data_IF_498152251408
#
_entry.id   IF_498152251408
#
_cell.length_a   1.000
_cell.length_b   1.000
_cell.length_c   1.000
_cell.angle_alpha   90.00
_cell.angle_beta   90.00
_cell.angle_gamma   90.00
#
_symmetry.space_group_name_H-M   'P 1'
#
loop_
_entity.id
_entity.type
_entity.pdbx_description
1 polymer ?
#
# COMPACT_ATOMS: atom_id res chain seq x y z
N UNK A 1 22.37 3.04 19.34
CA UNK A 1 21.25 2.26 19.29
C UNK A 1 19.95 3.14 18.79
N UNK A 2 19.12 2.97 18.29
CA UNK A 2 18.06 3.94 17.71
C UNK A 2 16.85 3.72 18.79
N UNK A 3 16.09 5.10 18.69
CA UNK A 3 14.86 5.00 19.92
C UNK A 3 14.11 3.48 19.64
N UNK A 4 13.60 3.34 18.46
CA UNK A 4 13.56 2.15 18.18
C UNK A 4 13.87 0.86 18.89
N UNK A 5 15.30 0.61 18.32
CA UNK A 5 16.11 -0.51 19.19
C UNK A 5 15.84 -0.26 20.38
N UNK A 6 16.26 0.79 21.33
CA UNK A 6 16.03 0.85 22.72
C UNK A 6 14.75 0.55 23.44
N UNK A 7 13.40 0.56 22.57
CA UNK A 7 12.36 0.30 23.11
C UNK A 7 11.70 -0.85 22.98
N UNK A 8 12.64 -1.45 21.70
CA UNK A 8 12.24 -3.13 21.06
C UNK A 8 13.12 -3.99 21.94
N UNK A 9 14.20 -3.88 21.84
CA UNK A 9 15.16 -4.87 21.69
C UNK A 9 15.42 -5.74 23.07
N UNK A 10 15.48 -4.84 24.27
CA UNK A 10 15.18 -5.67 25.96
C UNK A 10 13.60 -6.73 25.71
N UNK A 11 12.57 -6.24 25.38
CA UNK A 11 11.41 -6.79 25.52
C UNK A 11 11.61 -8.20 24.07
N UNK A 12 12.12 -8.31 23.12
CA UNK A 12 11.66 -8.87 22.00
C UNK A 12 13.16 -10.54 22.77
N UNK A 13 14.03 -9.78 23.10
CA UNK A 13 15.07 -10.79 23.31
C UNK A 13 14.34 -11.75 25.12
N UNK A 14 12.97 -11.48 25.62
CA UNK A 14 12.40 -11.62 26.33
C UNK A 14 11.42 -12.65 26.04
N UNK A 15 11.53 -13.21 24.93
CA UNK A 15 10.89 -14.50 24.40
C UNK A 15 9.30 -14.34 24.55
N UNK A 16 9.03 -13.20 24.79
CA UNK A 16 7.09 -13.06 24.89
C UNK A 16 7.01 -12.39 23.50
N UNK A 17 5.65 -12.82 23.08
CA UNK A 17 4.94 -12.44 21.49
C UNK A 17 4.80 -10.96 21.36
N UNK A 18 4.88 -10.39 20.88
CA UNK A 18 4.65 -9.11 20.05
C UNK A 18 4.27 -8.67 19.43
N UNK A 19 3.70 -7.06 19.36
CA UNK A 19 3.02 -6.44 18.22
C UNK A 19 3.39 -5.32 18.27
N UNK A 20 3.83 -4.96 17.60
CA UNK A 20 4.77 -3.43 17.87
C UNK A 20 4.64 -2.45 16.28
N UNK A 21 3.99 -1.27 16.66
CA UNK A 21 4.08 -0.31 16.32
C UNK A 21 4.87 0.90 16.18
N UNK A 22 5.72 1.14 14.90
CA UNK A 22 6.37 2.21 14.50
C UNK A 22 6.26 2.52 12.38
N UNK A 23 6.89 3.71 13.07
CA UNK A 23 7.29 4.10 11.37
C UNK A 23 8.13 3.50 10.46
N UNK A 24 8.41 2.26 10.45
CA UNK A 24 9.06 1.41 9.80
C UNK A 24 10.41 2.30 9.46
N UNK A 25 11.40 1.37 8.78
CA UNK A 25 12.34 1.76 8.22
C UNK A 25 13.60 0.76 8.33
N UNK A 26 14.72 0.79 8.73
CA UNK A 26 15.93 0.22 8.30
C UNK A 26 16.07 -0.47 9.69
N UNK A 27 15.82 0.78 10.42
CA UNK A 27 15.92 0.40 12.30
C UNK A 27 15.12 -0.64 13.10
N UNK A 28 14.11 -1.06 12.55
CA UNK A 28 13.25 -2.03 13.06
C UNK A 28 13.61 -3.19 12.13
N UNK A 29 14.32 -3.34 11.08
CA UNK A 29 14.71 -4.50 10.37
C UNK A 29 16.15 -4.68 11.20
N UNK A 30 17.11 -3.94 11.35
CA UNK A 30 18.02 -4.29 12.22
C UNK A 30 17.74 -4.96 13.78
N UNK A 31 16.63 -4.17 14.47
CA UNK A 31 16.58 -5.06 15.48
C UNK A 31 16.09 -6.33 15.53
N UNK A 32 15.19 -6.71 14.54
CA UNK A 32 14.40 -8.09 14.05
C UNK A 32 15.95 -9.11 13.84
N UNK A 33 16.69 -8.02 13.02
CA UNK A 33 17.91 -9.13 12.67
C UNK A 33 19.13 -9.34 14.10
N UNK A 34 19.12 -8.46 14.86
CA UNK A 34 19.83 -8.46 16.08
C UNK A 34 19.71 -9.65 17.01
N UNK A 35 18.08 -9.77 17.38
CA UNK A 35 17.35 -10.67 17.69
C UNK A 35 17.77 -12.03 17.28
N UNK A 36 17.04 -12.08 15.79
CA UNK A 36 17.56 -13.40 15.18
C UNK A 36 18.71 -13.67 15.07
N UNK A 37 19.69 -13.00 15.05
CA UNK A 37 21.59 -13.57 14.99
C UNK A 37 21.85 -14.32 16.31
N UNK A 38 21.43 -13.36 17.50
CA UNK A 38 21.89 -13.63 18.88
C UNK A 38 20.68 -15.24 19.36
N UNK A 39 19.79 -15.02 18.88
CA UNK A 39 18.82 -16.74 18.94
C UNK A 39 19.36 -17.90 18.19
N UNK A 40 19.82 -17.30 16.63
CA UNK A 40 20.52 -18.41 15.84
C UNK A 40 22.10 -19.11 16.69
N UNK A 41 22.64 -18.07 17.55
CA UNK A 41 23.98 -18.12 17.82
C UNK A 41 23.74 -19.09 19.50
N UNK A 42 22.93 -18.97 19.97
CA UNK A 42 22.33 -19.21 21.24
C UNK A 42 21.79 -20.80 20.86
N UNK A 43 20.85 -20.94 19.83
CA UNK A 43 20.57 -22.27 19.79
C UNK A 43 21.87 -23.41 18.97
N UNK A 44 21.39 -24.68 20.17
CA UNK A 44 22.65 -25.66 19.76
C UNK A 44 21.83 -26.16 18.56
N UNK A 45 22.67 -26.35 17.57
CA UNK A 45 23.23 -27.03 16.34
C UNK A 45 22.46 -28.03 16.75
N UNK A 46 20.97 -28.74 16.39
CA UNK A 46 20.87 -30.18 16.41
C UNK A 46 21.15 -30.58 14.91
N UNK A 47 21.56 -31.59 15.09
CA UNK A 47 21.47 -32.60 13.84
C UNK A 47 20.51 -33.34 13.43
N UNK A 48 19.32 -33.04 12.97
CA UNK A 48 18.19 -33.79 12.88
C UNK A 48 18.58 -35.38 12.45
N UNK A 49 17.64 -36.35 12.96
CA UNK A 49 17.73 -37.64 12.50
C UNK A 49 18.43 -37.69 10.49
N UNK A 50 17.83 -36.90 9.68
CA UNK A 50 18.30 -36.64 8.37
C UNK A 50 19.66 -36.17 7.70
N UNK A 51 20.90 -35.98 9.34
CA UNK A 51 21.89 -35.72 9.21
C UNK A 51 21.81 -33.66 8.51
N UNK A 52 20.22 -33.32 8.68
CA UNK A 52 20.27 -31.60 8.17
C UNK A 52 19.76 -30.98 9.42
N UNK A 53 19.96 -29.40 9.37
CA UNK A 53 20.13 -28.45 10.30
C UNK A 53 18.70 -27.76 9.90
N UNK A 54 17.80 -27.59 10.98
CA UNK A 54 16.89 -26.87 10.58
C UNK A 54 17.10 -25.42 10.97
N UNK A 55 15.81 -24.67 10.62
CA UNK A 55 16.05 -23.17 10.57
C UNK A 55 15.29 -22.76 11.70
N UNK A 56 15.70 -22.08 12.32
CA UNK A 56 15.39 -21.26 13.66
C UNK A 56 14.70 -19.83 13.74
N UNK A 57 14.84 -18.97 13.04
CA UNK A 57 14.33 -17.73 12.47
C UNK A 57 14.12 -17.81 11.09
N UNK A 58 12.68 -16.98 10.82
CA UNK A 58 11.91 -16.85 9.71
C UNK A 58 11.41 -15.51 10.04
N UNK A 59 12.20 -14.80 9.22
CA UNK A 59 11.80 -13.12 8.59
C UNK A 59 10.72 -13.21 7.38
N UNK A 60 9.90 -12.77 7.80
CA UNK A 60 8.80 -12.44 6.47
C UNK A 60 8.44 -10.72 6.06
N UNK A 61 8.74 -10.65 4.62
CA UNK A 61 8.55 -9.41 4.19
C UNK A 61 7.64 -9.27 2.94
N UNK A 62 6.96 -7.83 2.65
CA UNK A 62 5.73 -8.10 1.72
C UNK A 62 6.17 -8.08 0.28
N UNK A 63 7.45 -7.29 -0.03
CA UNK A 63 8.27 -7.10 -1.51
C UNK A 63 9.77 -7.68 -1.10
N UNK A 64 10.39 -8.20 -2.75
CA UNK A 64 11.45 -8.71 -2.84
C UNK A 64 12.40 -7.48 -2.26
N UNK A 65 12.28 -6.19 -2.40
CA UNK A 65 13.27 -5.13 -2.23
C UNK A 65 13.18 -5.15 -0.73
N UNK A 66 12.24 -5.41 0.08
CA UNK A 66 12.62 -5.26 1.44
C UNK A 66 13.37 -6.66 2.24
N UNK A 67 12.82 -7.49 1.39
CA UNK A 67 13.65 -8.92 1.48
C UNK A 67 15.21 -8.68 1.28
N UNK A 68 16.01 -7.74 0.39
CA UNK A 68 16.92 -8.01 -0.45
C UNK A 68 17.91 -6.93 0.45
N UNK A 69 17.01 -5.31 0.83
CA UNK A 69 17.69 -5.09 2.06
C UNK A 69 18.05 -5.69 3.22
N UNK A 70 16.59 -6.37 3.85
CA UNK A 70 17.02 -7.18 4.69
C UNK A 70 18.46 -8.37 4.93
N UNK A 71 18.07 -8.89 3.94
CA UNK A 71 19.15 -9.98 3.46
C UNK A 71 20.17 -9.04 3.75
N UNK A 72 20.81 -7.78 2.95
CA UNK A 72 22.10 -7.20 3.18
C UNK A 72 22.39 -6.68 4.05
N UNK A 73 21.61 -6.43 5.55
CA UNK A 73 22.02 -6.23 6.56
C UNK A 73 22.51 -7.23 7.35
N UNK A 74 21.45 -8.20 6.88
CA UNK A 74 21.97 -9.67 7.82
C UNK A 74 23.18 -10.26 7.75
N UNK A 75 23.78 -9.93 5.78
CA UNK A 75 25.17 -10.49 5.77
C UNK A 75 25.91 -9.54 6.58
N UNK A 76 25.67 -8.50 6.81
CA UNK A 76 26.77 -7.46 7.71
C UNK A 76 27.17 -7.69 9.17
N UNK A 77 25.78 -8.18 9.67
CA UNK A 77 25.38 -8.65 10.96
C UNK A 77 26.35 -9.72 11.40
N UNK A 78 26.13 -10.48 9.92
CA UNK A 78 26.70 -12.28 9.87
C UNK A 78 28.32 -12.60 9.46
N UNK A 79 28.48 -10.88 9.01
CA UNK A 79 30.62 -11.40 8.66
C UNK A 79 31.46 -11.84 9.93
N UNK A 80 30.82 -11.78 11.07
CA UNK A 80 31.66 -12.37 11.71
C UNK A 80 31.62 -13.82 12.51
N UNK A 81 30.21 -14.14 11.94
CA UNK A 81 29.42 -15.25 12.63
C UNK A 81 29.00 -16.50 11.59
N UNK A 82 30.47 -16.84 10.73
CA UNK A 82 30.13 -17.67 9.69
C UNK A 82 30.07 -19.18 9.85
N UNK A 83 29.35 -19.19 10.89
CA UNK A 83 28.73 -20.27 11.55
C UNK A 83 26.91 -20.48 11.53
N UNK A 84 26.27 -19.35 11.32
CA UNK A 84 24.99 -18.77 10.86
C UNK A 84 25.10 -18.48 9.66
N UNK A 85 24.29 -19.29 8.94
CA UNK A 85 24.05 -19.46 7.50
C UNK A 85 22.34 -18.57 7.17
N UNK A 86 22.24 -18.39 6.13
CA UNK A 86 21.49 -17.11 5.63
C UNK A 86 20.43 -17.54 4.61
N UNK A 87 19.45 -18.05 3.83
CA UNK A 87 18.57 -18.27 3.05
C UNK A 87 17.73 -17.22 2.57
N UNK A 88 17.65 -16.57 1.19
CA UNK A 88 16.56 -15.46 0.94
C UNK A 88 15.55 -16.76 -0.32
N UNK A 89 14.46 -16.12 0.17
CA UNK A 89 13.04 -16.86 -0.17
C UNK A 89 12.45 -16.29 -1.32
N UNK A 90 12.32 -15.95 -2.61
CA UNK A 90 11.57 -14.65 -3.02
C UNK A 90 11.05 -15.44 -4.21
N UNK A 91 9.99 -14.19 -4.85
CA UNK A 91 9.21 -14.62 -6.58
C UNK A 91 10.05 -14.44 -7.39
N UNK A 92 10.19 -15.27 -8.17
CA UNK A 92 11.25 -14.99 -9.85
C UNK A 92 12.23 -16.00 -9.77
N UNK A 93 12.73 -16.49 -9.18
CA UNK A 93 13.29 -17.69 -9.48
C UNK A 93 12.45 -18.96 -10.00
N UNK A 94 13.48 -19.77 -10.93
CA UNK A 94 12.68 -21.44 -10.77
C UNK A 94 12.24 -22.15 -9.56
N UNK A 95 11.52 -22.63 -9.49
CA UNK A 95 11.27 -23.51 -7.73
C UNK A 95 11.71 -24.61 -7.59
N UNK A 96 12.22 -25.44 -8.82
CA UNK A 96 13.07 -26.66 -8.51
C UNK A 96 14.06 -26.17 -8.06
N UNK A 97 14.98 -25.29 -8.12
CA UNK A 97 16.74 -24.70 -8.28
C UNK A 97 16.73 -24.33 -7.00
N UNK A 98 15.39 -23.30 -7.00
CA UNK A 98 15.70 -22.82 -5.46
C UNK A 98 15.35 -23.86 -4.05
N UNK A 99 14.67 -24.89 -4.93
CA UNK A 99 14.48 -25.99 -3.78
C UNK A 99 15.38 -26.60 -3.51
N UNK A 100 16.10 -27.31 -4.27
CA UNK A 100 17.73 -28.15 -4.52
C UNK A 100 18.77 -26.99 -3.85
N UNK A 101 18.78 -25.38 -3.78
CA UNK A 101 19.44 -24.66 -2.72
C UNK A 101 19.07 -25.47 -1.54
N UNK A 102 17.81 -25.01 -1.44
CA UNK A 102 17.39 -24.94 0.06
C UNK A 102 17.77 -26.14 0.64
N UNK A 103 17.84 -27.50 0.41
CA UNK A 103 17.91 -28.82 0.37
C UNK A 103 19.10 -28.93 0.89
N UNK A 104 20.25 -28.62 0.06
CA UNK A 104 21.05 -28.52 -0.58
C UNK A 104 22.02 -28.22 0.80
N UNK A 105 21.77 -26.84 1.69
CA UNK A 105 22.27 -26.07 2.37
C UNK A 105 21.43 -25.93 3.94
N UNK A 106 22.39 -26.55 5.05
CA UNK A 106 21.54 -26.17 6.20
C UNK A 106 21.48 -24.38 5.91
N UNK A 107 21.06 -23.81 7.04
CA UNK A 107 20.53 -22.30 7.01
C UNK A 107 19.66 -22.57 8.50
N UNK A 108 20.06 -21.67 9.10
CA UNK A 108 19.73 -20.75 10.41
C UNK A 108 18.38 -20.18 10.89
N UNK A 109 18.70 -18.78 9.66
CA UNK A 109 18.17 -17.81 9.21
C UNK A 109 17.14 -17.60 7.44
N UNK A 110 16.10 -18.00 7.72
CA UNK A 110 15.41 -17.57 6.50
C UNK A 110 14.83 -16.08 6.22
N UNK A 111 14.69 -15.26 5.18
CA UNK A 111 14.25 -14.10 5.18
C UNK A 111 13.13 -14.41 3.07
N UNK A 112 11.80 -14.10 3.81
CA UNK A 112 11.26 -14.40 2.67
C UNK A 112 10.00 -13.54 2.20
N UNK A 113 9.35 -13.87 0.89
CA UNK A 113 8.28 -13.40 0.66
C UNK A 113 6.95 -14.12 1.10
N UNK A 114 5.79 -13.88 1.53
CA UNK A 114 4.96 -14.62 1.66
C UNK A 114 4.40 -15.71 0.78
N UNK A 115 4.35 -15.77 -0.47
CA UNK A 115 4.15 -16.44 -1.74
C UNK A 115 4.67 -17.20 -1.44
N UNK A 116 6.10 -17.28 -2.44
CA UNK A 116 6.95 -18.15 -2.77
C UNK A 116 7.60 -19.08 -1.14
N UNK A 117 7.50 -18.35 0.09
CA UNK A 117 7.31 -19.32 1.30
C UNK A 117 6.19 -20.28 0.93
N UNK A 118 5.04 -20.21 0.83
CA UNK A 118 3.87 -20.80 1.01
C UNK A 118 3.72 -22.07 0.48
N UNK A 119 4.36 -21.40 -0.89
CA UNK A 119 4.45 -22.04 -1.76
C UNK A 119 5.55 -23.34 -1.78
N UNK A 120 6.74 -23.13 -1.36
CA UNK A 120 8.22 -23.82 -0.65
C UNK A 120 7.44 -24.96 0.17
N UNK A 121 6.81 -24.45 1.39
CA UNK A 121 6.18 -25.09 2.65
C UNK A 121 4.98 -25.87 1.48
N UNK A 122 4.54 -25.62 0.70
CA UNK A 122 3.26 -26.94 0.59
C UNK A 122 4.07 -27.75 -0.29
N UNK A 123 4.95 -27.57 -1.28
CA UNK A 123 5.50 -28.15 -2.46
C UNK A 123 6.38 -29.12 -1.93
N UNK A 124 6.89 -29.04 -0.60
CA UNK A 124 8.35 -29.91 -0.79
C UNK A 124 8.24 -30.09 1.00
N UNK A 125 7.87 -31.30 1.46
CA UNK A 125 7.44 -32.00 2.88
C UNK A 125 9.13 -31.68 3.32
N UNK A 126 10.12 -31.75 2.25
CA UNK A 126 11.34 -31.11 3.57
C UNK A 126 11.71 -29.97 3.22
N UNK A 127 11.28 -28.50 2.65
CA UNK A 127 11.15 -27.66 3.25
C UNK A 127 10.54 -27.11 4.79
N UNK A 128 9.29 -27.69 4.45
CA UNK A 128 8.60 -27.77 5.68
C UNK A 128 8.97 -28.19 6.87
N UNK A 129 9.93 -29.55 6.83
CA UNK A 129 10.81 -29.78 7.71
C UNK A 129 11.69 -29.52 8.41
N UNK A 130 12.35 -28.32 7.75
CA UNK A 130 13.68 -27.48 7.87
C UNK A 130 12.72 -26.35 8.77
N UNK A 131 11.88 -26.21 8.97
CA UNK A 131 11.11 -25.06 9.68
C UNK A 131 10.41 -25.60 10.67
N UNK A 132 10.67 -26.97 11.01
CA UNK A 132 9.96 -27.74 12.30
C UNK A 132 10.62 -27.40 13.92
N UNK A 133 11.95 -26.89 13.89
CA UNK A 133 12.42 -26.50 15.31
C UNK A 133 12.10 -24.90 15.33
N UNK A 134 11.36 -23.98 14.18
CA UNK A 134 11.76 -22.87 14.57
C UNK A 134 11.46 -22.04 15.86
N UNK A 135 11.85 -21.15 15.95
CA UNK A 135 12.11 -20.37 17.32
C UNK A 135 11.40 -19.02 17.21
N UNK A 136 11.38 -18.42 16.37
CA UNK A 136 11.12 -17.08 15.81
C UNK A 136 10.62 -17.14 14.38
N UNK A 137 9.37 -16.16 14.75
CA UNK A 137 8.65 -15.73 13.39
C UNK A 137 8.64 -14.15 13.46
N UNK A 138 9.37 -13.62 12.38
CA UNK A 138 9.12 -11.94 12.58
C UNK A 138 7.64 -11.95 10.94
N UNK A 139 7.20 -10.92 11.30
CA UNK A 139 6.13 -10.80 9.80
C UNK A 139 6.46 -9.07 10.21
N UNK A 140 7.31 -8.21 8.86
CA UNK A 140 7.65 -6.71 8.95
C UNK A 140 6.24 -6.17 8.11
N UNK A 141 6.08 -5.16 8.21
CA UNK A 141 5.34 -4.64 7.89
C UNK A 141 3.64 -4.91 7.49
N UNK A 142 3.37 -5.52 8.46
CA UNK A 142 1.79 -6.37 8.58
C UNK A 142 0.76 -5.80 7.74
N UNK A 143 1.14 -4.43 7.94
CA UNK A 143 -0.57 -3.74 7.51
C UNK A 143 -0.09 -3.72 6.08
N UNK A 144 0.98 -3.44 5.41
CA UNK A 144 1.33 -3.64 3.92
C UNK A 144 1.00 -5.02 3.27
N UNK A 145 1.42 -6.20 4.14
CA UNK A 145 1.09 -7.57 3.81
C UNK A 145 -0.61 -7.92 3.68
N UNK A 146 -1.40 -7.24 4.48
CA UNK A 146 -2.82 -6.87 4.77
C UNK A 146 -3.40 -6.04 3.41
N UNK A 147 -2.80 -5.42 2.98
CA UNK A 147 -3.07 -4.69 1.69
C UNK A 147 -2.73 -4.82 0.61
N UNK A 148 -1.64 -5.91 0.39
CA UNK A 148 -1.52 -6.76 -0.78
C UNK A 148 -2.29 -7.96 -0.52
N UNK A 149 -3.07 -8.02 0.69
CA UNK A 149 -4.05 -9.24 -0.47
C UNK A 149 -3.30 -10.91 0.62
N UNK A 150 -2.52 -10.15 1.75
CA UNK A 150 -1.48 -11.62 1.66
C UNK A 150 -1.97 -12.09 2.79
N UNK A 151 -3.52 -11.70 3.73
CA UNK A 151 -3.60 -12.39 5.28
C UNK A 151 -4.27 -14.04 5.08
N UNK A 152 -4.60 -14.95 3.52
CA UNK A 152 -4.45 -15.96 3.77
C UNK A 152 -3.40 -16.92 3.44
N UNK A 153 -2.03 -16.37 2.83
CA UNK A 153 -1.25 -16.61 2.63
C UNK A 153 -0.45 -16.53 4.19
N UNK A 154 -0.63 -15.78 5.16
CA UNK A 154 -0.18 -15.49 6.10
C UNK A 154 -0.64 -16.41 7.13
N UNK A 155 -1.99 -16.57 6.97
CA UNK A 155 -2.22 -17.59 7.50
C UNK A 155 -1.87 -19.01 7.25
N UNK A 156 -1.78 -19.13 6.10
CA UNK A 156 -1.58 -20.61 5.89
C UNK A 156 -0.17 -21.41 6.46
N UNK A 157 1.12 -19.72 6.09
CA UNK A 157 2.17 -19.90 6.69
C UNK A 157 2.04 -20.31 8.34
N UNK A 158 1.32 -19.57 8.84
CA UNK A 158 1.21 -20.11 10.41
C UNK A 158 0.98 -20.80 10.60
N UNK A 159 -0.15 -21.52 10.09
CA UNK A 159 -0.85 -22.72 10.33
C UNK A 159 -0.06 -23.80 10.14
N UNK A 160 1.09 -23.60 9.75
CA UNK A 160 2.12 -25.03 9.08
C UNK A 160 3.28 -24.56 10.26
N UNK A 161 3.41 -23.58 10.75
CA UNK A 161 4.59 -24.26 11.81
C UNK A 161 4.61 -24.01 12.83
N UNK A 162 5.55 -24.22 13.85
CA UNK A 162 5.35 -24.82 15.57
C UNK A 162 4.69 -23.55 16.59
N UNK A 163 3.76 -23.73 17.20
CA UNK A 163 2.92 -23.28 17.82
C UNK A 163 4.19 -22.49 19.11
N UNK A 164 5.19 -22.93 19.46
CA UNK A 164 5.81 -23.22 20.36
C UNK A 164 6.86 -22.39 20.10
N UNK A 165 6.65 -21.18 19.26
CA UNK A 165 7.77 -20.41 18.66
C UNK A 165 7.33 -18.80 19.10
N UNK A 166 8.41 -18.54 19.44
CA UNK A 166 8.08 -16.58 19.50
C UNK A 166 7.55 -16.07 18.35
N UNK A 167 6.59 -15.12 17.93
CA UNK A 167 5.68 -14.38 17.62
C UNK A 167 5.90 -12.71 17.30
N UNK A 168 6.37 -12.15 16.17
CA UNK A 168 7.03 -10.43 16.62
C UNK A 168 6.30 -10.07 14.87
N UNK A 169 5.01 -9.22 15.18
CA UNK A 169 4.70 -8.18 14.30
C UNK A 169 5.36 -6.97 14.40
N UNK A 170 5.72 -6.49 13.38
CA UNK A 170 6.04 -5.30 12.77
C UNK A 170 5.00 -4.46 11.48
N UNK A 171 4.37 -3.62 12.57
CA UNK A 171 3.29 -2.56 11.86
C UNK A 171 3.38 -1.36 11.50
N UNK A 172 3.27 -0.48 10.41
CA UNK A 172 3.14 0.90 10.69
C UNK A 172 1.43 1.31 11.41
N UNK A 173 0.58 0.35 11.41
CA UNK A 173 -0.46 0.76 11.86
C UNK A 173 -1.42 -0.31 12.57
N UNK A 174 -2.21 0.13 13.50
CA UNK A 174 -3.24 -0.46 14.18
C UNK A 174 -4.55 -0.85 13.46
N UNK A 175 -4.54 -1.18 12.38
CA UNK A 175 -5.90 -1.64 11.85
C UNK A 175 -6.91 -2.67 12.70
N UNK A 176 -8.12 -2.31 12.01
CA UNK A 176 -8.87 -4.02 12.99
C UNK A 176 -8.30 -4.92 11.65
N UNK A 177 -7.72 -5.01 11.11
CA UNK A 177 -7.42 -5.84 10.32
C UNK A 177 -5.96 -6.61 10.64
N UNK A 178 -5.62 -5.88 11.32
CA UNK A 178 -3.80 -6.21 11.68
C UNK A 178 -4.38 -6.21 13.29
N UNK A 179 -5.19 -6.12 13.86
CA UNK A 179 -6.17 -6.09 15.57
C UNK A 179 -5.88 -7.90 14.83
N UNK A 180 -6.93 -8.49 14.07
CA UNK A 180 -7.41 -9.84 13.56
C UNK A 180 -6.63 -10.60 13.49
N UNK A 181 -5.55 -10.31 12.80
CA UNK A 181 -4.15 -11.04 12.09
C UNK A 181 -3.48 -11.44 13.73
N UNK A 182 -3.18 -10.21 14.35
CA UNK A 182 -2.26 -10.36 15.56
C UNK A 182 -3.31 -11.38 16.70
N UNK A 183 -3.97 -11.63 17.04
CA UNK A 183 -4.95 -12.05 17.96
C UNK A 183 -4.75 -13.87 16.84
N UNK A 184 -5.09 -13.85 15.59
CA UNK A 184 -4.55 -15.49 14.81
C UNK A 184 -3.11 -15.69 14.78
N UNK A 185 -2.44 -15.17 14.63
CA UNK A 185 -0.74 -15.24 14.61
C UNK A 185 0.42 -15.27 16.20
N UNK A 186 -0.55 -14.62 17.08
CA UNK A 186 0.48 -14.40 18.41
C UNK A 186 -0.27 -15.15 19.52
N UNK A 187 0.43 -15.63 20.62
CA UNK A 187 0.22 -15.95 21.53
C UNK A 187 -0.82 -15.06 22.52
N UNK A 188 -1.80 -15.75 23.77
CA UNK A 188 -2.59 -14.76 24.49
C UNK A 188 -1.53 -14.37 24.98
N UNK A 189 -1.94 -12.89 25.46
CA UNK A 189 -1.18 -12.30 26.05
C UNK A 189 0.17 -11.40 25.54
N UNK A 190 -0.08 -11.61 24.44
CA UNK A 190 1.38 -10.48 23.97
C UNK A 190 1.38 -9.66 24.18
N UNK A 191 2.63 -8.96 23.84
CA UNK A 191 2.69 -7.83 24.66
C UNK A 191 2.50 -6.17 23.16
N UNK A 192 2.18 -5.25 23.52
CA UNK A 192 1.69 -4.23 22.44
C UNK A 192 2.76 -3.15 22.75
N UNK A 193 3.56 -2.85 22.07
CA UNK A 193 4.70 -1.39 22.39
C UNK A 193 4.68 -0.57 20.83
N UNK A 194 4.04 0.77 21.43
CA UNK A 194 4.36 1.99 20.71
C UNK A 194 5.46 2.80 20.55
N UNK A 195 5.54 3.14 19.16
CA UNK A 195 6.81 3.78 19.41
C UNK A 195 6.65 5.02 18.82
N UNK A 196 5.61 5.07 18.86
CA UNK A 196 4.87 7.10 18.36
C UNK A 196 4.00 6.89 19.64
N UNK A 197 4.38 8.75 19.75
CA UNK A 197 3.76 9.13 21.19
C UNK A 197 2.50 9.82 20.12
N UNK A 198 2.11 9.54 19.01
CA UNK A 198 0.60 9.97 18.41
C UNK A 198 0.78 9.65 16.82
N UNK A 199 -0.73 9.92 16.16
CA UNK A 199 -0.68 9.78 14.47
C UNK A 199 -0.16 11.03 14.33
N UNK A 200 -0.24 12.27 15.12
CA UNK A 200 0.12 13.70 15.36
C UNK A 200 1.76 13.79 14.85
N UNK A 201 2.92 13.01 15.46
CA UNK A 201 4.01 12.96 15.32
C UNK A 201 4.15 12.54 13.84
N UNK A 202 3.59 11.82 13.43
CA UNK A 202 3.88 11.41 11.80
C UNK A 202 3.32 12.69 10.79
N UNK A 203 2.41 12.95 10.84
CA UNK A 203 1.29 13.95 10.17
C UNK A 203 2.59 15.37 9.84
N UNK A 204 2.98 15.55 11.43
CA UNK A 204 3.88 16.42 11.55
C UNK A 204 5.21 16.87 11.08
N UNK A 205 5.90 15.75 10.38
CA UNK A 205 6.95 15.45 9.49
C UNK A 205 6.92 16.09 8.20
N UNK A 206 5.29 16.11 7.40
CA UNK A 206 4.66 16.68 6.81
C UNK A 206 4.88 18.51 6.56
N UNK A 207 5.97 19.06 5.59
CA UNK A 207 5.90 20.95 5.83
C UNK A 207 4.32 21.61 5.76
N UNK A 208 3.94 21.00 4.59
CA UNK A 208 2.30 21.93 4.15
C UNK A 208 1.16 20.45 3.98
N UNK A 209 0.20 20.19 4.94
CA UNK A 209 -0.81 19.67 4.25
C UNK A 209 -1.93 20.33 4.71
N UNK A 210 -2.79 20.65 2.78
CA UNK A 210 -3.90 21.34 2.86
C UNK A 210 -5.11 20.10 2.26
N UNK A 211 -6.48 20.68 2.71
CA UNK A 211 -7.28 19.62 2.14
C UNK A 211 -8.24 21.22 1.14
N UNK A 212 -8.82 20.38 0.09
CA UNK A 212 -9.62 21.66 -0.88
C UNK A 212 -11.00 20.85 -1.05
N UNK A 213 -12.31 21.95 -1.28
CA UNK A 213 -13.31 21.19 -1.62
C UNK A 213 -13.57 21.58 -2.77
N UNK A 214 -13.83 20.96 -3.73
CA UNK A 214 -14.06 21.45 -4.94
C UNK A 214 -14.74 20.34 -5.94
N UNK A 215 -16.25 20.78 -6.79
CA UNK A 215 -16.73 20.12 -7.58
C UNK A 215 -16.05 19.14 -8.36
N UNK A 216 -16.35 17.85 -8.30
CA UNK A 216 -15.84 16.98 -9.32
C UNK A 216 -15.72 17.02 -10.92
N UNK A 217 -16.29 17.83 -11.69
CA UNK A 217 -16.24 18.58 -12.75
C UNK A 217 -14.51 19.12 -12.92
N UNK A 218 -13.75 20.05 -11.61
CA UNK A 218 -12.52 21.11 -11.29
C UNK A 218 -11.72 20.08 -11.18
N UNK A 219 -11.72 18.47 -11.14
CA UNK A 219 -10.86 17.33 -10.00
C UNK A 219 -9.28 17.47 -10.97
N UNK A 220 -9.63 17.44 -12.33
CA UNK A 220 -8.97 17.35 -13.21
C UNK A 220 -8.09 17.85 -13.62
N UNK A 221 -8.79 19.06 -14.08
CA UNK A 221 -8.46 20.60 -14.30
C UNK A 221 -7.40 21.11 -13.25
N UNK A 222 -7.62 21.15 -11.83
CA UNK A 222 -7.21 21.18 -10.73
C UNK A 222 -5.51 20.69 -10.49
N UNK A 223 -5.82 19.43 -10.58
CA UNK A 223 -4.70 18.35 -10.33
C UNK A 223 -3.67 18.70 -11.66
N UNK A 224 -4.02 19.03 -13.05
CA UNK A 224 -3.17 19.42 -14.15
C UNK A 224 -2.51 21.13 -13.56
N UNK A 225 -3.33 22.51 -12.95
CA UNK A 225 -2.80 23.78 -12.24
C UNK A 225 -1.91 23.48 -11.44
N UNK A 226 -1.92 22.14 -10.33
CA UNK A 226 -1.14 22.33 -9.13
C UNK A 226 0.43 21.13 -10.21
N UNK A 227 0.14 20.23 -10.81
CA UNK A 227 1.52 20.23 -11.57
C UNK A 227 2.54 20.70 -12.18
N UNK A 228 1.33 21.68 -12.96
CA UNK A 228 2.17 22.92 -13.34
C UNK A 228 3.15 24.00 -12.90
N UNK A 229 2.33 24.13 -11.74
CA UNK A 229 3.14 24.93 -10.85
C UNK A 229 4.12 24.59 -10.09
N UNK A 230 3.31 23.11 -9.41
CA UNK A 230 4.99 22.44 -8.71
C UNK A 230 6.24 22.22 -9.30
N UNK A 231 5.72 21.62 -11.18
CA UNK A 231 7.45 21.49 -12.01
C UNK A 231 7.50 22.66 -12.69
N UNK A 232 6.78 24.04 -12.04
CA UNK A 232 7.51 25.27 -12.59
C UNK A 232 8.86 26.00 -11.63
N UNK A 233 8.61 25.12 -10.43
CA UNK A 233 9.29 25.45 -9.05
C UNK A 233 10.47 24.53 -8.79
N UNK A 234 10.12 22.88 -9.12
CA UNK A 234 10.87 21.90 -8.90
C UNK A 234 10.99 20.97 -9.94
N UNK A 235 11.65 21.49 -11.33
CA UNK A 235 11.42 21.03 -11.99
C UNK A 235 11.82 19.26 -12.14
N UNK A 236 12.65 19.12 -11.49
CA UNK A 236 12.81 17.52 -11.34
C UNK A 236 12.47 16.97 -9.97
N UNK A 237 10.63 18.00 -9.50
CA UNK A 237 10.07 16.98 -8.75
C UNK A 237 9.42 15.79 -8.68
N UNK A 238 9.54 15.08 -7.66
CA UNK A 238 8.55 13.79 -7.57
C UNK A 238 7.36 13.57 -6.88
N UNK A 239 6.36 13.72 -7.81
CA UNK A 239 4.59 13.70 -7.38
C UNK A 239 3.83 12.56 -7.54
N UNK A 240 3.91 12.05 -6.46
CA UNK A 240 3.05 10.99 -6.13
C UNK A 240 1.02 11.56 -6.20
N UNK A 241 0.44 10.99 -6.97
CA UNK A 241 -0.86 11.47 -7.27
C UNK A 241 -1.98 10.03 -6.48
N UNK A 242 -2.51 9.45 -5.59
CA UNK A 242 -3.31 8.44 -5.04
C UNK A 242 -4.86 8.82 -5.34
N UNK A 243 -5.08 7.50 -6.36
CA UNK A 243 -6.79 7.57 -6.73
C UNK A 243 -7.50 7.16 -5.91
N UNK A 244 -8.73 6.86 -5.75
CA UNK A 244 -9.58 5.57 -5.38
C UNK A 244 -9.52 4.70 -5.98
N UNK A 245 -9.23 4.53 -7.09
CA UNK A 245 -10.09 3.17 -7.70
C UNK A 245 -9.06 3.00 -8.79
N UNK A 246 -8.62 1.75 -9.43
CA UNK A 246 -7.37 1.49 -10.00
C UNK A 246 -8.01 2.01 -11.36
N UNK A 247 -8.82 2.03 -11.91
CA UNK A 247 -9.13 2.12 -13.08
C UNK A 247 -9.09 3.91 -13.10
N UNK A 248 -9.71 4.60 -12.06
CA UNK A 248 -9.08 6.19 -12.01
C UNK A 248 -7.53 5.83 -12.26
N UNK A 249 -7.02 5.32 -11.30
CA UNK A 249 -5.31 5.59 -11.86
C UNK A 249 -4.82 5.01 -13.37
N UNK A 250 -5.40 4.00 -14.33
CA UNK A 250 -5.33 3.78 -15.55
C UNK A 250 -5.97 5.44 -16.28
N UNK A 251 -6.97 5.98 -16.11
CA UNK A 251 -7.38 7.34 -16.35
C UNK A 251 -6.56 8.19 -16.67
N UNK A 252 -6.18 8.58 -15.22
CA UNK A 252 -5.26 9.69 -14.68
C UNK A 252 -3.75 9.81 -15.77
N UNK A 253 -3.62 8.27 -15.29
CA UNK A 253 -2.04 8.36 -16.02
C UNK A 253 -2.18 8.35 -17.60
N UNK A 254 -2.79 8.36 -18.34
CA UNK A 254 -2.76 8.66 -19.83
C UNK A 254 -3.63 9.70 -19.75
N UNK A 255 -3.87 10.44 -19.29
CA UNK A 255 -4.69 11.79 -19.64
C UNK A 255 -3.64 12.52 -18.82
N UNK A 256 -3.08 12.67 -18.47
CA UNK A 256 -1.89 13.36 -17.64
C UNK A 256 -0.30 13.18 -18.88
N UNK A 257 -0.13 12.14 -18.94
CA UNK A 257 0.92 11.68 -20.29
C UNK A 257 0.17 12.47 -21.62
N UNK A 258 -0.55 12.75 -22.05
CA UNK A 258 -1.26 13.26 -23.18
C UNK A 258 -1.13 14.85 -22.98
N UNK A 259 -1.33 15.11 -21.38
CA UNK A 259 -1.33 16.21 -20.82
C UNK A 259 0.67 17.04 -21.27
N UNK A 260 1.43 16.11 -21.78
CA UNK A 260 3.24 16.31 -21.79
C UNK A 260 3.77 15.79 -20.79
N UNK A 261 3.53 15.24 -18.99
CA UNK A 261 4.24 15.12 -17.86
C UNK A 261 4.89 13.57 -18.54
N UNK A 262 6.03 13.15 -17.80
CA UNK A 262 6.57 11.74 -17.43
C UNK A 262 5.76 11.17 -16.56
N UNK A 263 4.56 10.43 -16.83
CA UNK A 263 3.83 9.38 -15.92
C UNK A 263 4.27 8.04 -15.98
N UNK A 264 3.73 7.63 -14.43
CA UNK A 264 3.84 6.04 -14.72
C UNK A 264 2.50 5.64 -14.21
N UNK A 265 2.00 4.69 -13.96
CA UNK A 265 0.87 3.95 -13.47
C UNK A 265 1.35 2.41 -12.76
N UNK A 266 1.10 2.46 -11.14
CA UNK A 266 0.87 1.49 -10.26
C UNK A 266 0.38 0.98 -9.49
N UNK A 267 -0.18 -0.11 -9.50
CA UNK A 267 -1.14 -0.72 -8.49
C UNK A 267 -1.51 -1.81 -8.71
N UNK A 268 -2.25 -2.78 -7.37
CA UNK A 268 -1.74 -4.19 -6.86
C UNK A 268 -2.35 -5.00 -8.34
N UNK A 269 -2.93 -5.08 -9.03
CA UNK A 269 -3.39 -5.60 -10.04
C UNK A 269 -1.89 -5.63 -11.20
N UNK A 270 -0.98 -5.36 -11.22
CA UNK A 270 0.25 -5.00 -12.08
C UNK A 270 1.07 -6.32 -11.64
N UNK A 271 1.87 -7.11 -12.92
CA UNK A 271 2.82 -8.17 -11.92
C UNK A 271 3.61 -7.68 -11.49
N UNK A 272 4.07 -7.96 -10.40
CA UNK A 272 5.33 -7.44 -9.48
C UNK A 272 6.50 -7.18 -10.12
N UNK A 273 6.98 -7.82 -11.24
CA UNK A 273 7.98 -7.78 -11.89
C UNK A 273 7.73 -6.35 -12.73
N UNK A 274 6.27 -5.58 -12.75
CA UNK A 274 6.12 -4.20 -13.54
C UNK A 274 6.36 -3.56 -12.37
N UNK A 275 5.47 -3.61 -11.20
CA UNK A 275 5.80 -2.75 -10.53
C UNK A 275 7.44 -3.10 -9.68
N UNK A 276 7.76 -3.14 -9.51
CA UNK A 276 9.33 -3.56 -9.10
C UNK A 276 10.17 -2.35 -10.07
N UNK A 277 10.05 -2.60 -11.69
CA UNK A 277 10.42 -2.00 -12.66
C UNK A 277 10.56 -0.51 -12.24
N UNK A 278 8.55 -0.26 -12.91
CA UNK A 278 8.04 1.11 -12.23
C UNK A 278 8.83 2.02 -11.22
N UNK A 279 8.73 1.26 -9.96
CA UNK A 279 9.21 2.09 -8.77
C UNK A 279 10.82 2.10 -8.60
N UNK A 280 11.31 1.25 -8.97
CA UNK A 280 12.69 1.41 -9.68
C UNK A 280 13.22 2.69 -10.50
N UNK A 281 12.25 2.89 -11.58
CA UNK A 281 12.41 4.24 -12.67
C UNK A 281 11.95 5.15 -11.86
N UNK A 282 10.82 5.34 -10.89
CA UNK A 282 10.24 6.64 -10.42
C UNK A 282 11.61 6.98 -8.95
N UNK A 283 12.31 5.64 -8.51
CA UNK A 283 13.15 6.41 -7.40
C UNK A 283 14.59 6.95 -8.58
N UNK A 284 15.02 6.45 -9.37
CA UNK A 284 16.08 6.19 -10.35
C UNK A 284 15.83 7.77 -11.26
N UNK A 285 14.59 8.40 -11.34
CA UNK A 285 14.54 9.45 -12.52
C UNK A 285 15.25 10.66 -12.00
N UNK A 286 15.83 11.20 -12.74
CA UNK A 286 16.74 12.73 -12.58
C UNK A 286 15.74 13.77 -13.14
N UNK A 287 14.54 13.57 -13.87
CA UNK A 287 13.58 13.91 -14.24
C UNK A 287 12.41 14.26 -13.63
N UNK A 288 11.61 15.58 -13.72
CA UNK A 288 10.72 15.46 -13.31
C UNK A 288 9.19 14.75 -13.66
N UNK A 289 8.62 13.70 -12.30
CA UNK A 289 8.15 12.54 -13.21
C UNK A 289 6.28 12.38 -11.65
N UNK A 290 5.47 11.75 -12.20
CA UNK A 290 4.24 11.72 -11.87
C UNK A 290 3.88 10.33 -11.26
N UNK A 291 3.66 9.48 -10.22
CA UNK A 291 3.15 8.16 -10.38
C UNK A 291 1.73 8.07 -9.55
N UNK A 292 1.20 8.00 -10.67
CA UNK A 292 -0.31 7.58 -10.33
C UNK A 292 -0.79 5.98 -9.60
N UNK A 293 -1.35 6.22 -8.40
CA UNK A 293 -1.51 4.94 -7.74
C UNK A 293 -2.95 4.81 -6.82
N UNK A 294 -3.55 3.52 -7.00
CA UNK A 294 -4.19 3.72 -5.77
C UNK A 294 -4.11 3.20 -4.52
N UNK A 295 -2.99 2.68 -4.32
CA UNK A 295 -2.63 2.62 -2.83
C UNK A 295 -1.04 2.79 -2.18
N UNK A 296 -0.76 2.76 -1.34
CA UNK A 296 0.27 3.57 -0.44
C UNK A 296 1.84 1.97 -0.37
N UNK A 297 0.73 1.19 -0.35
CA UNK A 297 1.54 -0.12 -0.55
C UNK A 297 2.49 -0.33 -1.92
N UNK A 298 2.81 0.30 -2.83
CA UNK A 298 2.83 -0.58 -3.95
C UNK A 298 3.62 -0.53 -4.81
N UNK A 299 4.45 0.91 -4.50
CA UNK A 299 5.73 1.12 -4.49
C UNK A 299 6.93 1.12 -3.87
N UNK A 300 7.03 0.26 -2.96
CA UNK A 300 7.63 -0.62 -2.09
C UNK A 300 8.60 0.51 -0.86
N UNK A 301 9.96 -0.02 -0.72
CA UNK A 301 10.58 0.67 0.38
C UNK A 301 10.90 1.87 1.12
N UNK A 302 11.30 2.97 -0.54
CA UNK A 302 11.57 4.12 -0.19
C UNK A 302 11.02 5.15 -1.18
N UNK A 303 10.59 6.13 -0.32
CA UNK A 303 9.59 7.54 -1.15
C UNK A 303 10.31 8.68 -0.71
N UNK A 304 11.37 8.56 -0.18
CA UNK A 304 12.21 9.77 0.97
C UNK A 304 12.00 11.65 -0.57
N UNK A 305 12.20 11.09 -1.25
CA UNK A 305 12.58 12.16 -2.03
C UNK A 305 11.22 12.72 -3.29
N UNK A 306 10.13 12.55 -2.75
CA UNK A 306 8.65 12.73 -2.97
C UNK A 306 8.89 14.18 -2.31
N UNK A 307 8.42 15.21 -3.73
CA UNK A 307 8.46 16.66 -2.88
C UNK A 307 7.04 16.64 -3.04
N UNK A 308 5.98 16.38 -3.69
CA UNK A 308 4.02 16.59 -3.38
C UNK A 308 3.45 15.19 -3.58
N UNK A 309 2.76 15.05 -2.75
CA UNK A 309 1.33 14.21 -2.42
C UNK A 309 0.31 15.00 -3.05
N UNK A 310 -0.60 14.62 -3.64
CA UNK A 310 -1.96 14.82 -4.04
C UNK A 310 -3.13 13.28 -3.96
N UNK A 311 -3.89 13.54 -2.87
CA UNK A 311 -4.93 12.51 -2.50
C UNK A 311 -6.51 12.95 -2.88
N UNK A 312 -6.71 11.86 -4.20
CA UNK A 312 -7.84 12.40 -4.59
C UNK A 312 -9.08 11.74 -4.07
N UNK A 313 -10.27 12.03 -3.24
CA UNK A 313 -11.15 11.85 -2.71
C UNK A 313 -10.99 11.61 -1.44
N UNK A 314 -11.87 11.01 -0.62
CA UNK A 314 -12.09 10.76 1.11
C UNK A 314 -10.71 9.43 1.44
N UNK A 315 -10.32 9.20 2.07
CA UNK A 315 -9.40 8.66 2.29
C UNK A 315 -10.85 7.55 3.31
N UNK A 316 -9.88 6.22 3.79
CA UNK A 316 -10.83 5.24 4.14
C UNK A 316 -10.59 5.32 5.85
N UNK A 317 -9.41 6.13 6.57
CA UNK A 317 -9.31 5.99 7.95
C UNK A 317 -8.11 6.74 7.86
N UNK A 318 -7.93 7.35 9.27
CA UNK A 318 -6.93 8.46 9.40
C UNK A 318 -5.46 7.54 9.00
N UNK A 319 -5.42 6.40 9.34
CA UNK A 319 -4.23 5.40 9.44
C UNK A 319 -3.89 5.50 7.49
N UNK A 320 -4.85 5.18 7.17
CA UNK A 320 -4.75 5.48 5.26
C UNK A 320 -4.18 6.93 5.00
N UNK A 321 -4.77 7.39 5.53
CA UNK A 321 -4.14 9.24 5.14
C UNK A 321 -2.66 9.15 5.39
N UNK A 322 -2.26 9.00 7.05
CA UNK A 322 -0.77 9.21 7.76
C UNK A 322 -0.21 8.51 6.69
N UNK A 323 -0.78 7.16 6.38
CA UNK A 323 0.68 6.24 5.27
C UNK A 323 0.73 6.36 3.61
N UNK A 324 -0.34 7.78 3.48
CA UNK A 324 0.06 7.82 2.07
C UNK A 324 0.72 9.35 2.12
N UNK A 325 1.14 9.84 3.41
CA UNK A 325 2.07 11.11 3.35
C UNK A 325 3.37 10.78 4.06
N UNK A 326 3.54 9.30 4.69
CA UNK A 326 4.47 9.07 5.27
C UNK A 326 6.11 8.55 4.90
N UNK A 327 6.72 9.60 4.99
CA UNK A 327 7.85 9.36 4.27
C UNK A 327 8.55 7.91 4.72
N UNK A 328 9.16 7.30 4.03
CA UNK A 328 9.67 5.78 4.02
C UNK A 328 11.42 5.88 3.60
N UNK A 329 12.17 6.10 4.06
CA UNK A 329 13.52 6.63 3.74
C UNK A 329 14.29 7.20 5.37
N UNK A 330 15.81 7.27 4.73
CA UNK A 330 16.45 7.80 6.43
C UNK A 330 16.48 9.17 5.86
N UNK A 331 16.14 9.83 5.00
CA UNK A 331 16.25 11.68 5.34
C UNK A 331 15.20 11.92 3.89
N UNK A 332 14.39 12.68 4.56
CA UNK A 332 12.84 13.09 4.05
C UNK A 332 13.15 14.22 3.50
N UNK A 333 12.92 14.99 2.34
CA UNK A 333 12.48 15.97 1.58
C UNK A 333 11.58 16.26 2.39
N UNK A 334 11.25 18.01 2.58
CA UNK A 334 10.28 18.89 2.45
C UNK A 334 9.13 18.44 1.68
N UNK A 335 7.88 17.80 1.88
CA UNK A 335 7.06 17.56 1.21
C UNK A 335 5.81 18.24 1.38
N UNK A 336 4.78 18.69 0.26
CA UNK A 336 3.48 19.18 0.30
C UNK A 336 3.03 18.13 0.39
N UNK A 337 1.44 17.89 0.80
CA UNK A 337 0.70 16.98 0.75
C UNK A 337 -0.84 18.15 0.47
N UNK A 338 -2.18 18.04 -0.50
CA UNK A 338 -3.31 18.09 -1.01
C UNK A 338 -3.78 17.19 -0.94
N UNK A 339 -4.74 17.20 -0.14
CA UNK A 339 -6.32 16.51 -0.14
C UNK A 339 -7.73 17.25 -0.87
N UNK A 340 -7.45 16.78 -2.28
CA UNK A 340 -9.16 17.18 -2.78
C UNK A 340 -10.26 16.23 -2.53
N UNK A 341 -11.14 16.79 -2.27
CA UNK A 341 -12.46 16.33 -1.52
C UNK A 341 -13.91 16.79 -2.87
N UNK A 342 -14.70 15.86 -2.96
CA UNK A 342 -16.22 16.53 -3.24
C UNK A 342 -16.25 17.25 -2.26
N UNK A 343 -17.34 18.08 -2.36
CA UNK A 343 -18.53 18.46 -1.25
C UNK A 343 -18.94 17.76 -0.34
N UNK A 344 -19.59 16.91 -1.30
CA UNK A 344 -20.32 15.80 -0.20
C UNK A 344 -19.39 14.81 1.04
N UNK A 345 -18.05 14.95 0.42
CA UNK A 345 -17.17 13.88 1.25
C UNK A 345 -16.53 14.82 2.22
N UNK A 346 -17.06 15.84 3.01
CA UNK A 346 -16.27 16.99 3.98
C UNK A 346 -16.40 15.81 5.15
N UNK A 347 -17.64 15.09 5.51
CA UNK A 347 -17.69 14.35 6.66
C UNK A 347 -16.34 13.23 6.75
N UNK A 348 -15.68 13.11 5.88
CA UNK A 348 -14.28 12.44 6.04
C UNK A 348 -13.51 12.83 7.24
N UNK A 349 -13.37 14.65 7.22
CA UNK A 349 -12.47 15.49 7.59
C UNK A 349 -12.46 14.75 9.30
N UNK A 350 -13.53 14.73 10.01
CA UNK A 350 -14.11 14.25 11.35
C UNK A 350 -13.50 13.12 11.64
N UNK A 351 -12.72 12.65 10.46
CA UNK A 351 -11.36 10.94 10.87
C UNK A 351 -10.21 11.55 10.32
N UNK A 352 -10.10 12.37 10.17
CA UNK A 352 -8.67 12.98 10.12
C UNK A 352 -8.46 14.38 11.04
N UNK A 353 -9.55 14.77 11.89
CA UNK A 353 -9.14 15.81 13.47
C UNK A 353 -7.80 16.08 13.68
N UNK A 354 -7.01 14.48 14.19
CA UNK A 354 -5.73 14.82 14.65
C UNK A 354 -4.58 14.81 13.82
N UNK A 355 -4.82 14.71 12.21
CA UNK A 355 -3.84 15.16 11.57
C UNK A 355 -4.09 17.07 11.40
N UNK A 356 -2.77 17.84 11.25
CA UNK A 356 -2.37 19.39 11.15
C UNK A 356 -2.85 19.59 9.34
N UNK A 357 -4.18 19.53 8.84
CA UNK A 357 -4.90 19.20 7.91
C UNK A 357 -5.50 20.78 8.23
N UNK A 358 -5.17 21.57 7.26
CA UNK A 358 -5.28 23.05 6.73
C UNK A 358 -6.69 23.16 5.76
N UNK A 359 -7.73 24.05 5.57
CA UNK A 359 -8.26 24.22 4.69
C UNK A 359 -7.29 25.36 3.99
N UNK A 360 -7.05 24.75 2.61
CA UNK A 360 -6.65 25.54 1.44
C UNK A 360 -7.46 26.80 0.61
N UNK A 361 -6.63 28.04 0.59
CA UNK A 361 -7.80 28.73 -0.19
C UNK A 361 -8.63 28.24 -1.28
N UNK A 362 -9.55 29.00 -1.79
CA UNK A 362 -10.47 28.40 -2.48
C UNK A 362 -9.41 28.72 -4.05
N UNK A 363 -9.33 27.73 -4.61
CA UNK A 363 -8.70 27.42 -6.08
C UNK A 363 -9.55 27.51 -7.44
N UNK A 364 -9.29 28.38 -7.96
CA UNK A 364 -9.48 28.73 -8.98
C UNK A 364 -8.85 28.20 -10.18
N UNK A 365 -9.30 27.41 -11.14
CA UNK A 365 -8.92 26.51 -12.85
C UNK A 365 -9.30 28.12 -13.95
N UNK A 366 -7.43 28.56 -14.29
CA UNK A 366 -8.04 29.14 -15.60
C UNK A 366 -8.94 28.34 -16.59
N UNK A 367 -10.08 29.22 -17.15
CA UNK A 367 -10.76 28.54 -18.45
C UNK A 367 -10.31 27.39 -19.61
N UNK A 368 -8.64 28.32 -19.50
CA UNK A 368 -7.72 27.64 -20.37
C UNK A 368 -7.49 26.77 -20.32
N UNK A 369 -6.94 26.64 -18.83
CA UNK A 369 -6.01 25.07 -18.11
C UNK A 369 -7.45 24.10 -17.99
N UNK A 370 -8.57 24.57 -18.05
CA UNK A 370 -9.98 23.54 -18.33
C UNK A 370 -10.09 23.30 -19.74
N UNK A 371 -9.91 23.78 -20.84
CA UNK A 371 -9.97 23.71 -22.29
C UNK A 371 -8.97 22.67 -22.51
N UNK A 372 -7.54 22.69 -22.00
CA UNK A 372 -6.70 22.18 -22.60
C UNK A 372 -6.45 20.32 -22.00
N UNK A 373 -7.45 20.47 -20.73
CA UNK A 373 -7.68 19.09 -20.07
C UNK A 373 -8.41 18.56 -20.70
N UNK A 374 -9.91 18.92 -21.23
CA UNK A 374 -10.85 18.59 -22.08
C UNK A 374 -10.46 17.85 -23.61
N UNK A 375 -9.44 18.77 -23.92
CA UNK A 375 -9.17 18.27 -25.51
C UNK A 375 -8.23 16.98 -25.29
N UNK A 376 -7.07 16.91 -24.30
CA UNK A 376 -6.87 15.85 -24.05
C UNK A 376 -7.29 14.91 -23.48
N UNK A 377 -8.35 14.82 -23.13
CA UNK A 377 -9.47 13.84 -22.39
C UNK A 377 -10.22 13.14 -23.36
N UNK A 378 -10.32 13.61 -24.76
CA UNK A 378 -10.98 13.59 -25.85
C UNK A 378 -9.85 12.11 -26.55
N UNK A 379 -8.91 12.87 -26.20
CA UNK A 379 -7.84 12.01 -27.17
C UNK A 379 -7.21 10.28 -25.89
N UNK A 380 -7.87 10.25 -24.74
CA UNK A 380 -8.23 8.93 -24.34
C UNK A 380 -9.12 7.97 -24.37
N UNK A 381 -8.80 6.71 -24.65
CA UNK A 381 -9.28 5.76 -25.03
C UNK A 381 -10.80 5.39 -24.49
N UNK A 382 -12.12 5.64 -25.31
CA UNK A 382 -13.19 5.22 -24.91
C UNK A 382 -13.22 3.97 -23.90
N UNK A 383 -12.94 2.97 -23.93
CA UNK A 383 -12.73 2.15 -22.80
C UNK A 383 -11.93 2.62 -21.52
N UNK A 384 -10.87 3.10 -21.74
CA UNK A 384 -10.12 3.59 -20.25
C UNK A 384 -11.16 4.34 -19.63
N UNK A 385 -11.65 5.17 -20.17
CA UNK A 385 -12.98 6.42 -19.53
C UNK A 385 -14.05 5.70 -19.01
N UNK A 386 -14.40 4.92 -19.77
CA UNK A 386 -15.96 4.16 -19.54
C UNK A 386 -15.30 3.39 -18.15
N UNK A 387 -14.59 2.22 -18.11
CA UNK A 387 -14.29 1.57 -16.96
C UNK A 387 -13.73 2.23 -15.56
N UNK A 388 -13.08 3.93 -15.96
CA UNK A 388 -12.94 4.96 -14.88
C UNK A 388 -14.63 5.19 -14.34
N UNK A 389 -15.18 5.39 -14.89
CA UNK A 389 -16.85 6.17 -14.45
C UNK A 389 -17.07 4.83 -13.91
N UNK A 390 -17.33 3.30 -14.66
CA UNK A 390 -17.82 2.17 -13.60
C UNK A 390 -17.31 2.45 -12.82
N UNK A 391 -15.79 2.07 -12.38
CA UNK A 391 -15.71 2.00 -11.08
C UNK A 391 -15.88 3.14 -10.26
N UNK A 392 -15.61 3.92 -10.25
CA UNK A 392 -15.73 5.15 -9.32
C UNK A 392 -17.48 5.02 -9.48
N UNK A 393 -18.62 4.81 -10.04
CA UNK A 393 -19.91 4.97 -9.45
C UNK A 393 -19.55 3.82 -8.31
N UNK A 394 -19.35 2.34 -8.64
CA UNK A 394 -19.44 1.30 -7.82
C UNK A 394 -18.56 1.60 -5.96
N UNK A 395 -17.13 2.21 -6.76
CA UNK A 395 -16.90 2.70 -4.94
C UNK A 395 -17.90 3.55 -4.27
N UNK A 396 -18.14 4.09 -4.68
CA UNK A 396 -19.05 5.29 -4.07
C UNK A 396 -20.53 4.74 -3.67
N UNK A 397 -21.30 4.15 -4.61
CA UNK A 397 -22.49 3.24 -4.42
C UNK A 397 -22.11 2.52 -3.29
N UNK A 398 -20.90 1.57 -3.60
CA UNK A 398 -20.83 0.50 -2.35
C UNK A 398 -20.94 0.96 -0.89
N UNK A 399 -20.09 2.07 -0.51
CA UNK A 399 -20.11 2.75 0.65
C UNK A 399 -21.16 3.56 0.99
N UNK A 400 -22.36 4.00 0.50
CA UNK A 400 -23.64 4.46 0.65
C UNK A 400 -24.58 3.31 1.10
N UNK A 401 -24.81 3.86 2.28
CA UNK A 401 -26.35 2.62 2.86
C UNK A 401 -27.38 3.50 2.30
N UNK A 402 -27.60 4.25 2.36
CA UNK A 402 -28.82 5.23 2.50
C UNK A 402 -29.44 5.00 0.66
N UNK A 403 -30.62 4.87 0.61
CA UNK A 403 -31.27 5.38 -0.53
C UNK A 403 -31.38 6.59 -1.34
N UNK A 404 -31.38 7.35 -0.34
CA UNK A 404 -31.17 8.87 -0.88
C UNK A 404 -30.29 9.20 -0.80
N UNK A 405 -28.79 8.54 -0.19
CA UNK A 405 -27.53 9.04 -0.51
C UNK A 405 -27.26 8.46 -2.00
N UNK A 406 -27.71 6.90 -2.40
CA UNK A 406 -27.32 6.24 -3.28
C UNK A 406 -27.70 7.09 -4.76
N UNK A 407 -29.02 7.65 -4.54
CA UNK A 407 -29.65 8.72 -5.06
C UNK A 407 -28.55 10.15 -5.72
N UNK A 408 -28.21 10.13 -4.94
CA UNK A 408 -27.54 11.51 -4.91
C UNK A 408 -25.83 10.88 -5.62
N UNK A 409 -25.77 9.68 -5.42
CA UNK A 409 -24.18 9.13 -6.15
C UNK A 409 -24.76 9.11 -7.49
N UNK A 410 -25.97 8.77 -7.92
CA UNK A 410 -26.22 8.89 -9.40
C UNK A 410 -26.23 9.93 -9.75
N UNK A 411 -26.74 11.01 -9.23
CA UNK A 411 -26.74 12.41 -9.67
C UNK A 411 -25.15 12.60 -9.60
N UNK A 412 -24.43 12.43 -9.02
CA UNK A 412 -22.66 12.69 -9.28
C UNK A 412 -22.37 12.23 -9.89
N UNK A 413 -22.92 10.54 -10.46
CA UNK A 413 -22.20 10.03 -11.45
C UNK A 413 -22.36 10.73 -13.07
N UNK A 414 -23.52 11.04 -13.01
CA UNK A 414 -24.44 12.01 -14.70
C UNK A 414 -23.42 13.03 -14.49
N UNK A 415 -22.85 13.63 -13.75
CA UNK A 415 -22.09 15.01 -13.66
C UNK A 415 -20.34 14.29 -13.85
N UNK A 416 -20.15 13.22 -13.46
CA UNK A 416 -18.87 12.66 -13.57
C UNK A 416 -18.49 11.89 -14.90
N UNK A 417 -19.71 11.10 -15.46
CA UNK A 417 -19.75 11.25 -16.53
C UNK A 417 -19.44 12.33 -18.20
N UNK A 418 -20.42 13.14 -17.82
CA UNK A 418 -19.99 14.87 -18.13
C UNK A 418 -18.70 15.39 -18.56
N UNK A 419 -18.14 14.88 -17.40
CA UNK A 419 -16.71 15.68 -16.74
C UNK A 419 -15.55 14.69 -17.57
N UNK A 420 -16.13 13.45 -18.23
CA UNK A 420 -15.41 13.06 -18.69
C UNK A 420 -15.30 13.12 -20.59
N UNK A 421 -16.26 13.64 -20.40
CA UNK A 421 -16.57 13.96 -21.99
C UNK A 421 -17.28 12.92 -22.75
N UNK A 422 -18.13 12.56 -22.06
CA UNK A 422 -19.54 11.68 -22.28
C UNK A 422 -20.27 12.34 -22.22
N UNK A 423 -21.29 12.48 -24.04
CA UNK A 423 -22.24 12.79 -24.00
C UNK A 423 -23.45 12.57 -23.25
N UNK A 424 -23.47 10.91 -23.39
CA UNK A 424 -24.58 9.82 -22.07
C UNK A 424 -23.76 8.79 -21.74
N UNK A 425 -24.09 8.83 -19.98
CA UNK A 425 -23.44 8.05 -19.33
C UNK A 425 -23.27 6.56 -20.23
N UNK A 426 -22.05 5.94 -20.33
CA UNK A 426 -21.62 4.66 -20.57
C UNK A 426 -22.17 3.71 -20.07
N UNK A 427 -22.96 2.38 -21.03
CA UNK A 427 -24.05 1.14 -20.80
C UNK A 427 -23.11 0.78 -19.47
N UNK A 428 -24.08 0.22 -18.95
CA UNK A 428 -24.19 -0.68 -17.49
C UNK A 428 -24.24 -2.02 -18.06
N UNK A 429 -23.26 -3.01 -17.84
CA UNK A 429 -23.91 -3.87 -18.29
C UNK A 429 -25.06 -4.61 -17.22
N UNK A 430 -26.31 -5.42 -17.51
CA UNK A 430 -26.62 -5.87 -16.66
C UNK A 430 -26.34 -6.92 -15.23
N UNK A 431 -25.14 -7.50 -15.50
CA UNK A 431 -24.31 -8.15 -14.68
C UNK A 431 -23.87 -7.19 -13.18
N UNK A 432 -23.48 -6.25 -13.78
CA UNK A 432 -23.12 -4.77 -13.09
C UNK A 432 -24.04 -4.02 -12.16
N UNK A 433 -24.90 -4.21 -13.05
CA UNK A 433 -26.66 -3.36 -12.14
C UNK A 433 -26.58 -4.34 -11.46
N UNK A 434 -26.87 -5.74 -11.57
CA UNK A 434 -28.00 -6.88 -10.77
C UNK A 434 -26.38 -7.05 -8.96
N UNK A 435 -24.96 -6.51 -9.47
CA UNK A 435 -23.80 -6.83 -8.28
C UNK A 435 -23.85 -5.85 -7.64
N UNK A 436 -24.47 -4.58 -8.35
CA UNK A 436 -24.23 -3.09 -7.72
C UNK A 436 -25.51 -2.81 -6.66
N UNK A 437 -26.50 -3.27 -7.35
CA UNK A 437 -27.77 -3.33 -6.73
C UNK A 437 -28.40 -1.91 -7.53
N UNK A 438 -27.71 -1.46 -8.22
CA UNK A 438 -28.54 -0.11 -9.31
C UNK A 438 -29.90 -1.00 -9.91
N UNK A 439 -30.66 -2.05 -9.65
CA UNK A 439 -32.17 -2.67 -10.32
C UNK A 439 -33.04 -1.32 -9.86
N UNK A 440 -33.37 -0.86 -8.39
CA UNK A 440 -34.19 -0.37 -7.99
C UNK A 440 -34.02 1.33 -8.82
N UNK A 441 -32.86 1.74 -9.03
CA UNK A 441 -33.00 3.22 -9.42
C UNK A 441 -32.38 3.46 -10.98
N UNK A 442 -32.29 2.50 -11.81
CA UNK A 442 -32.65 2.56 -13.25
C UNK A 442 -33.78 2.22 -13.75
N UNK A 443 -34.89 2.21 -12.94
CA UNK A 443 -36.01 1.52 -13.53
C UNK A 443 -36.85 2.75 -12.95
N UNK A 444 -36.44 3.78 -11.60
CA UNK A 444 -37.30 4.96 -11.47
C UNK A 444 -36.78 6.23 -12.40
N UNK A 445 -35.49 6.21 -13.30
CA UNK A 445 -35.10 7.57 -14.17
C UNK A 445 -35.60 7.24 -15.97
N UNK A 446 -36.28 6.12 -16.09
CA UNK A 446 -37.16 5.52 -17.34
C UNK A 446 -38.88 6.18 -17.10
N UNK A 447 -38.96 6.23 -15.40
CA UNK A 447 -40.77 7.25 -15.28
C UNK A 447 -40.63 8.49 -15.14
N UNK A 448 -39.46 8.90 -15.16
CA UNK A 448 -39.38 10.59 -15.00
C UNK A 448 -39.33 11.48 -16.55
N UNK A 449 -38.68 10.58 -17.37
CA UNK A 449 -39.02 11.09 -18.79
C UNK A 449 -40.12 10.61 -19.44
N UNK A 450 -40.34 9.91 -19.40
CA UNK A 450 -42.13 9.81 -20.08
C UNK A 450 -43.38 10.79 -19.24
N UNK A 451 -43.05 11.58 -17.99
CA UNK A 451 -43.89 12.36 -17.82
C UNK A 451 -43.75 13.96 -18.17
N UNK A 452 -42.36 14.32 -18.86
CA UNK A 452 -42.53 15.54 -19.31
C UNK A 452 -42.57 15.72 -20.62
N UNK A 453 -43.11 14.85 -21.37
CA UNK A 453 -43.53 14.72 -22.77
C UNK A 453 -45.15 14.92 -22.52
N UNK A 454 -45.98 15.28 -21.70
CA UNK A 454 -47.01 15.20 -21.10
C UNK A 454 -47.85 16.38 -20.25
N UNK A 455 -47.18 17.83 -20.64
CA UNK A 455 -47.55 18.56 -19.98
C UNK A 455 -47.32 19.78 -20.80
#
# INVERSE_FOLDING_TARGET
MTRVQEATLPIMTGGKDLLIRTRGGTDDVVASLLHAVDLALKTPRHVTVSGRHSAHVLLVFPTREQVEVAAAEARKLLMFHTGVKLQVVVGGSNIKEEMNRLRAASCEIVIATPGRLLANMQESAGFCGQLRDLKLLVLHDVQMLLDMGYLKTIEGIVSLLSKSRQTILWSKAMSDEVSALSHYALKKGFGVIDTFNGEADIAHSVAKQEYVLVPMKMHLALIFAQLKEHFLHDPKGKVVVFCQTIRTTSLMAELYKNLGFCTREIHIRRKETVRARIAAEFRTSDDGIVLFTSGASVWGASNSDVTLIIQVGSPSSSEQYVRRITPTGPTAKQRACLLILMPHETSSLKQLVDCPLSKSPDREVSPALELQVQQALEDVDYQIRSKAYLAWLRYHFSRESTDSGKEKIIRLAMVYANALGFKQPPTVSRKTVVQVGLQKFLNSAHNETECESTR
#
